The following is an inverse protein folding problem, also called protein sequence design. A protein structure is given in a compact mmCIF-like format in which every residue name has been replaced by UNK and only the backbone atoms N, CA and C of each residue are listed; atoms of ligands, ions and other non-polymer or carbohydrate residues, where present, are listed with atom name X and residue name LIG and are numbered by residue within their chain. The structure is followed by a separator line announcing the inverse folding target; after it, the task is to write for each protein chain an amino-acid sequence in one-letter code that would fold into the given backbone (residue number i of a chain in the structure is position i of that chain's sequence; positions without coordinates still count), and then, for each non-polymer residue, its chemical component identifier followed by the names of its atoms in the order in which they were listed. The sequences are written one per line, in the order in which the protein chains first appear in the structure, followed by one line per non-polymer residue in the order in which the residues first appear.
data_IF_629155737256
#
_entry.id   IF_629155737256
#
_cell.length_a   1.000
_cell.length_b   1.000
_cell.length_c   1.000
_cell.angle_alpha   90.00
_cell.angle_beta   90.00
_cell.angle_gamma   90.00
#
_symmetry.space_group_name_H-M   'P 1'
#
loop_
_entity.id
_entity.type
_entity.pdbx_description
1 polymer ?
#
# COMPACT_ATOMS: atom_id res chain seq x y z
N UNK A 1 -27.22 18.64 10.71
CA UNK A 1 -27.33 18.52 9.17
C UNK A 1 -27.40 17.40 8.89
N UNK A 2 -28.31 16.50 8.03
CA UNK A 2 -28.81 15.21 7.59
C UNK A 2 -27.51 14.37 7.01
N UNK A 3 -26.85 13.53 7.85
CA UNK A 3 -25.69 12.39 7.69
C UNK A 3 -26.95 11.62 7.38
N UNK A 4 -27.66 11.16 7.46
CA UNK A 4 -28.66 9.85 6.51
C UNK A 4 -28.74 9.98 5.49
N UNK A 5 -28.53 11.14 4.40
CA UNK A 5 -28.58 10.84 3.50
C UNK A 5 -27.12 10.50 2.45
N UNK A 6 -26.17 9.79 3.73
CA UNK A 6 -24.90 9.26 2.47
C UNK A 6 -25.04 7.34 3.14
N UNK A 7 -26.04 7.04 3.93
CA UNK A 7 -25.87 5.58 4.51
C UNK A 7 -26.47 5.31 3.35
N UNK A 8 -25.84 3.70 3.02
CA UNK A 8 -25.99 2.88 1.87
C UNK A 8 -25.88 3.29 0.81
N UNK A 9 -24.84 4.25 0.31
CA UNK A 9 -24.08 4.89 -1.26
C UNK A 9 -23.32 4.03 -1.71
N UNK A 10 -23.78 3.02 -3.17
CA UNK A 10 -22.72 2.46 -3.54
C UNK A 10 -21.12 3.09 -4.12
N UNK A 11 -21.32 4.39 -4.36
CA UNK A 11 -20.63 5.49 -4.13
C UNK A 11 -20.38 6.64 -3.98
N UNK A 12 -19.13 7.35 -3.54
CA UNK A 12 -19.21 8.59 -2.43
C UNK A 12 -19.54 9.29 -3.43
N UNK A 13 -19.98 10.95 -2.53
CA UNK A 13 -20.07 12.12 -3.31
C UNK A 13 -19.49 12.57 -4.39
N UNK A 14 -19.65 13.24 -5.35
CA UNK A 14 -18.46 13.44 -6.20
C UNK A 14 -18.43 15.21 -6.26
N UNK A 15 -18.82 15.78 -4.84
CA UNK A 15 -18.48 17.51 -4.73
C UNK A 15 -17.01 17.53 -4.51
N UNK A 16 -15.94 16.40 -4.42
CA UNK A 16 -14.63 16.53 -4.08
C UNK A 16 -13.66 15.49 -4.69
N UNK A 17 -13.01 15.98 -5.32
CA UNK A 17 -11.84 14.44 -6.15
C UNK A 17 -10.27 14.80 -5.53
N UNK A 18 -9.99 14.21 -5.11
CA UNK A 18 -8.90 14.01 -4.88
C UNK A 18 -8.09 14.29 -5.67
N UNK A 19 -6.49 14.46 -5.61
CA UNK A 19 -5.67 14.31 -6.85
C UNK A 19 -4.10 13.96 -6.33
N UNK A 20 -3.71 13.82 -4.77
CA UNK A 20 -2.54 12.81 -4.08
C UNK A 20 -2.58 13.49 -2.73
N UNK A 21 -2.18 12.02 -2.32
CA UNK A 21 -1.99 11.66 -1.29
C UNK A 21 -0.75 11.45 -0.44
N UNK A 22 -0.04 12.18 0.80
CA UNK A 22 1.33 12.54 1.38
C UNK A 22 0.80 11.88 2.44
N UNK A 23 0.90 10.23 2.48
CA UNK A 23 0.80 9.67 3.67
C UNK A 23 2.04 9.12 4.40
N UNK A 24 1.76 9.20 5.84
CA UNK A 24 2.79 8.95 6.70
C UNK A 24 2.35 7.76 7.72
N UNK A 25 2.65 6.61 8.11
CA UNK A 25 2.47 5.56 8.96
C UNK A 25 3.29 5.58 9.68
N UNK A 26 3.37 5.27 11.12
CA UNK A 26 3.83 4.53 11.97
C UNK A 26 3.68 3.48 12.60
N UNK A 27 4.09 2.44 12.18
CA UNK A 27 3.96 0.82 12.33
C UNK A 27 4.65 0.54 14.10
N UNK A 28 3.49 -0.04 14.87
CA UNK A 28 3.95 -0.67 16.02
C UNK A 28 3.77 -2.50 16.07
N UNK A 29 4.64 -3.02 15.76
CA UNK A 29 5.12 -4.15 15.30
C UNK A 29 4.80 -5.37 16.54
N UNK A 30 4.56 -4.34 17.79
CA UNK A 30 4.72 -5.42 19.54
C UNK A 30 3.58 -5.87 19.58
N UNK A 31 3.56 -6.62 20.66
CA UNK A 31 2.38 -7.18 21.14
C UNK A 31 0.47 -6.50 20.68
N UNK A 32 0.91 -5.19 20.75
CA UNK A 32 -0.36 -4.22 20.38
C UNK A 32 -0.58 -4.12 18.90
N UNK A 33 0.30 -4.56 17.86
CA UNK A 33 0.15 -4.44 16.64
C UNK A 33 -0.92 -3.60 15.62
N UNK A 34 -0.82 -2.02 16.40
CA UNK A 34 -1.39 -1.12 16.07
C UNK A 34 -0.72 -0.30 14.88
N UNK A 35 -1.33 1.12 14.32
CA UNK A 35 -0.36 1.89 13.42
C UNK A 35 -1.25 3.35 13.86
N UNK A 36 -0.15 4.38 13.67
CA UNK A 36 -1.12 5.51 14.19
C UNK A 36 -0.12 6.58 12.44
N UNK A 37 -1.21 7.04 11.62
CA UNK A 37 -1.37 7.43 10.32
C UNK A 37 -1.76 9.11 10.55
N UNK A 38 -1.34 9.73 9.17
CA UNK A 38 -1.14 11.39 9.08
C UNK A 38 -1.51 11.01 7.48
N UNK A 39 -2.90 11.61 6.87
CA UNK A 39 -2.70 11.74 5.68
C UNK A 39 -3.29 13.01 5.18
N UNK A 40 -2.29 13.69 4.49
CA UNK A 40 -2.58 15.18 3.28
C UNK A 40 -3.41 14.73 2.24
N UNK A 41 -4.16 15.49 1.88
CA UNK A 41 -4.83 14.80 0.96
C UNK A 41 -5.28 15.87 -0.22
N UNK A 42 -4.43 16.20 -1.11
CA UNK A 42 -4.64 17.27 -1.93
C UNK A 42 -5.89 17.21 -2.82
N UNK A 43 -6.93 18.18 -2.65
CA UNK A 43 -8.22 17.94 -3.10
C UNK A 43 -9.02 19.13 -3.86
N UNK A 44 -10.10 18.73 -4.81
CA UNK A 44 -10.52 20.28 -5.65
C UNK A 44 -12.38 19.70 -4.75
N UNK A 45 -12.48 20.64 -4.47
CA UNK A 45 -14.16 21.18 -4.25
C UNK A 45 -14.44 21.64 -5.44
N UNK A 46 -15.74 20.17 -6.30
CA UNK A 46 -16.32 20.86 -7.66
C UNK A 46 -17.61 21.50 -6.97
N UNK A 47 -17.96 21.17 -6.22
CA UNK A 47 -19.68 22.00 -5.94
C UNK A 47 -19.42 21.98 -4.65
N UNK A 48 -20.69 22.89 -4.01
CA UNK A 48 -20.23 23.56 -2.53
C UNK A 48 -20.72 22.75 -1.66
N UNK A 49 -19.90 22.43 -0.42
CA UNK A 49 -20.68 21.70 0.36
C UNK A 49 -20.28 21.43 1.58
N UNK A 50 -21.19 21.13 2.75
CA UNK A 50 -20.47 21.39 4.21
C UNK A 50 -20.30 20.31 4.88
N UNK A 51 -20.13 19.00 3.65
CA UNK A 51 -19.71 17.68 3.97
C UNK A 51 -18.28 17.46 3.22
N UNK A 52 -17.44 16.46 3.89
CA UNK A 52 -16.56 15.67 2.80
C UNK A 52 -16.41 14.48 3.65
N UNK A 53 -16.87 13.76 2.60
CA UNK A 53 -17.11 11.89 2.63
C UNK A 53 -15.98 11.22 1.97
N UNK A 54 -15.55 10.31 3.23
CA UNK A 54 -13.99 9.63 2.47
C UNK A 54 -14.70 7.99 2.93
N UNK A 55 -14.14 7.21 2.20
CA UNK A 55 -13.89 5.70 2.89
C UNK A 55 -13.19 5.75 4.14
N UNK A 56 -13.27 4.91 5.21
CA UNK A 56 -12.97 4.45 6.10
C UNK A 56 -13.66 3.29 6.68
N UNK A 57 -13.05 2.31 7.34
CA UNK A 57 -12.95 1.26 7.81
C UNK A 57 -11.96 0.92 9.04
N UNK A 58 -12.93 0.42 10.04
CA UNK A 58 -11.92 -0.10 11.31
C UNK A 58 -10.88 1.09 11.68
N UNK A 59 -10.91 1.83 11.17
CA UNK A 59 -9.97 3.37 11.92
C UNK A 59 -10.75 4.88 12.63
N UNK A 60 -9.94 5.19 14.01
CA UNK A 60 -10.01 6.27 14.70
C UNK A 60 -9.62 7.38 14.08
N UNK A 61 -10.65 8.16 13.30
CA UNK A 61 -10.27 9.72 13.54
C UNK A 61 -9.61 10.35 14.38
N UNK A 62 -8.92 10.86 14.63
CA UNK A 62 -8.63 11.74 16.23
C UNK A 62 -8.78 13.80 15.77
N UNK A 63 -8.30 13.80 14.82
CA UNK A 63 -8.59 15.29 14.51
C UNK A 63 -7.91 15.06 12.26
N UNK A 64 -9.13 16.07 12.31
CA UNK A 64 -9.36 16.56 10.71
C UNK A 64 -9.37 18.30 10.49
N UNK A 65 -8.64 18.69 9.56
CA UNK A 65 -8.15 20.23 8.85
C UNK A 65 -8.51 20.10 8.00
N UNK A 66 -9.36 20.84 7.12
CA UNK A 66 -9.28 21.40 5.67
C UNK A 66 -8.82 22.92 5.49
N UNK A 67 -7.92 23.11 4.42
CA UNK A 67 -7.38 24.36 4.36
C UNK A 67 -7.41 24.71 3.12
N UNK A 68 -7.98 25.49 2.63
CA UNK A 68 -8.49 26.11 0.99
C UNK A 68 -6.89 26.69 0.62
N UNK A 69 -6.28 26.63 -0.73
CA UNK A 69 -5.14 27.34 -1.38
C UNK A 69 -4.95 28.67 -0.81
N UNK A 70 -6.08 29.79 -0.72
CA UNK A 70 -5.77 30.91 0.18
C UNK A 70 -5.76 30.74 1.78
N UNK A 71 -5.00 29.95 2.44
CA UNK A 71 -5.17 29.31 3.48
C UNK A 71 -5.82 29.88 4.31
N UNK A 72 -7.40 29.53 4.23
CA UNK A 72 -8.25 29.19 5.46
C UNK A 72 -8.73 28.72 5.71
N UNK A 73 -8.82 28.00 7.07
CA UNK A 73 -9.04 26.84 7.87
C UNK A 73 -10.17 26.70 7.95
N UNK A 74 -10.37 24.95 7.97
CA UNK A 74 -12.02 24.87 8.30
C UNK A 74 -11.94 23.42 9.11
N UNK A 75 -11.98 23.51 10.50
CA UNK A 75 -12.37 22.47 11.23
C UNK A 75 -13.86 21.14 11.05
N UNK A 76 -13.73 20.27 10.98
CA UNK A 76 -15.26 19.81 11.11
C UNK A 76 -15.92 20.10 12.30
N UNK A 77 -17.01 20.65 12.40
CA UNK A 77 -17.91 20.62 13.72
C UNK A 77 -18.24 19.16 14.26
N UNK A 78 -18.39 17.97 13.31
CA UNK A 78 -18.58 16.90 13.54
C UNK A 78 -17.97 15.75 12.79
N UNK A 79 -17.13 14.14 13.42
CA UNK A 79 -16.98 13.49 12.60
C UNK A 79 -17.91 12.63 12.94
N UNK A 80 -18.21 11.52 12.00
CA UNK A 80 -19.25 10.56 11.89
C UNK A 80 -18.61 9.37 11.51
N UNK A 81 -17.98 8.24 11.83
CA UNK A 81 -17.72 7.21 11.36
C UNK A 81 -18.55 6.23 11.57
N UNK A 82 -18.94 5.86 10.25
CA UNK A 82 -20.08 4.49 9.95
C UNK A 82 -19.18 3.24 9.69
N UNK A 83 -19.03 2.24 10.63
CA UNK A 83 -17.72 1.17 10.09
C UNK A 83 -18.98 0.28 9.07
N UNK A 84 -20.21 0.01 9.55
CA UNK A 84 -21.09 -0.81 8.21
C UNK A 84 -21.36 -0.14 6.92
N UNK A 85 -21.03 1.16 6.84
CA UNK A 85 -20.71 2.13 5.10
C UNK A 85 -19.30 2.05 5.08
N UNK A 86 -18.97 1.82 6.19
CA UNK A 86 -17.15 2.21 5.69
C UNK A 86 -16.66 3.66 4.86
N UNK A 87 -17.59 4.30 5.83
CA UNK A 87 -17.24 5.67 5.35
C UNK A 87 -17.06 6.71 6.82
N UNK A 88 -16.27 7.83 6.64
CA UNK A 88 -16.47 8.77 7.39
C UNK A 88 -16.71 10.23 6.88
N UNK A 89 -17.68 10.34 7.45
CA UNK A 89 -18.49 12.16 7.19
C UNK A 89 -17.92 13.37 8.07
N UNK A 90 -17.01 14.52 7.80
CA UNK A 90 -16.52 15.42 8.16
C UNK A 90 -17.98 16.64 7.75
N UNK A 91 -18.46 17.05 8.96
CA UNK A 91 -19.24 18.08 8.81
C UNK A 91 -18.44 19.43 8.96
N UNK A 92 -19.11 20.46 8.60
CA UNK A 92 -18.74 21.78 8.69
C UNK A 92 -19.85 22.50 8.60
N UNK A 93 -19.69 23.46 10.06
CA UNK A 93 -20.88 24.27 10.05
C UNK A 93 -20.70 25.71 9.11
N UNK A 94 -19.85 26.42 8.11
CA UNK A 94 -19.10 26.69 7.20
C UNK A 94 -19.46 26.18 5.71
N UNK A 95 -19.91 26.20 4.76
CA UNK A 95 -20.38 26.10 3.49
C UNK A 95 -18.73 25.97 2.85
N UNK A 96 -18.06 25.25 1.99
CA UNK A 96 -17.24 24.86 1.88
C UNK A 96 -17.29 24.74 0.29
N UNK A 97 -16.30 25.97 -0.33
CA UNK A 97 -16.83 26.78 -1.75
C UNK A 97 -15.75 26.41 -2.30
N UNK A 98 -16.20 26.21 -4.06
CA UNK A 98 -15.81 25.68 -4.64
C UNK A 98 -14.09 25.91 -5.08
N UNK A 99 -13.29 25.56 -5.12
CA UNK A 99 -11.41 25.59 -5.14
C UNK A 99 -10.63 24.14 -5.00
N UNK A 100 -9.08 24.36 -4.86
CA UNK A 100 -8.70 23.62 -4.54
C UNK A 100 -8.20 24.00 -2.90
N UNK A 101 -7.54 22.33 -2.12
CA UNK A 101 -7.40 22.35 -0.85
C UNK A 101 -6.56 21.38 -0.49
N UNK A 102 -6.42 21.39 0.83
CA UNK A 102 -5.55 20.45 1.66
C UNK A 102 -6.33 19.91 2.64
N UNK A 103 -6.89 18.61 2.72
CA UNK A 103 -7.27 18.02 4.01
C UNK A 103 -5.99 16.98 4.52
N UNK A 104 -6.09 17.20 5.55
CA UNK A 104 -5.33 16.80 6.26
C UNK A 104 -5.81 15.96 8.09
N UNK A 105 -5.54 14.12 8.05
CA UNK A 105 -6.35 13.64 8.56
C UNK A 105 -5.41 12.98 9.83
N UNK A 106 -5.36 13.13 11.23
CA UNK A 106 -4.82 12.13 12.10
C UNK A 106 -5.62 10.85 12.15
N UNK A 107 -4.98 10.07 12.41
CA UNK A 107 -5.87 8.72 12.44
C UNK A 107 -5.23 7.43 13.27
N UNK A 108 -5.57 6.60 13.68
CA UNK A 108 -4.96 5.54 14.32
C UNK A 108 -5.52 3.81 13.91
N UNK A 109 -5.29 2.54 13.89
CA UNK A 109 -5.50 1.47 13.23
C UNK A 109 -5.09 0.60 14.20
N UNK A 110 -6.19 -0.89 13.97
CA UNK A 110 -5.42 -2.21 14.17
C UNK A 110 -4.67 -2.66 13.02
N UNK A 111 -3.37 -3.58 13.32
CA UNK A 111 -2.87 -4.94 12.01
C UNK A 111 -3.96 -5.49 12.27
N UNK A 112 -5.19 -6.19 11.76
CA UNK A 112 -5.88 -7.29 11.51
C UNK A 112 -5.07 -8.27 11.32
N UNK A 113 -6.05 -9.56 11.61
CA UNK A 113 -5.56 -10.77 10.53
C UNK A 113 -6.25 -11.69 10.29
N UNK A 114 -7.47 -10.76 9.09
CA UNK A 114 -8.15 -10.98 8.28
C UNK A 114 -7.28 -10.90 6.72
N UNK A 115 -6.19 -11.01 6.18
CA UNK A 115 -5.45 -10.61 5.40
C UNK A 115 -6.08 -10.00 4.50
N UNK A 116 -6.62 -8.58 4.86
CA UNK A 116 -7.56 -7.79 4.55
C UNK A 116 -6.92 -6.04 4.73
N UNK A 117 -6.79 -5.18 4.09
CA UNK A 117 -6.52 -3.93 4.63
C UNK A 117 -4.59 -3.95 4.94
N UNK A 118 -4.22 -2.91 5.77
CA UNK A 118 -2.80 -2.83 6.40
C UNK A 118 -2.91 -3.99 7.78
N UNK A 119 -2.59 -5.42 7.87
CA UNK A 119 -2.58 -6.87 8.25
C UNK A 119 -1.34 -6.98 8.99
N UNK A 120 -1.65 -7.88 10.17
CA UNK A 120 -0.45 -8.54 10.96
C UNK A 120 -0.26 -9.83 10.27
N UNK A 121 0.72 -10.23 9.76
CA UNK A 121 1.05 -11.46 9.27
C UNK A 121 2.38 -12.04 10.68
N UNK A 122 2.70 -13.40 10.52
CA UNK A 122 3.33 -13.74 11.57
C UNK A 122 4.32 -14.80 10.71
N UNK A 123 5.70 -14.18 11.22
CA UNK A 123 6.88 -15.66 10.95
C UNK A 123 7.50 -15.96 12.47
N UNK A 124 8.73 -16.60 12.31
CA UNK A 124 9.28 -17.34 12.96
C UNK A 124 10.74 -17.13 12.83
N UNK A 125 11.79 -16.71 13.20
CA UNK A 125 12.98 -16.11 13.24
C UNK A 125 14.09 -16.58 14.87
N UNK A 126 14.60 -17.98 14.37
CA UNK A 126 15.21 -18.10 15.84
C UNK A 126 14.26 -18.51 16.56
N UNK A 127 13.56 -19.31 16.40
CA UNK A 127 12.55 -19.89 17.75
C UNK A 127 11.83 -18.75 18.12
N UNK A 128 11.65 -17.88 17.85
CA UNK A 128 10.97 -16.76 18.26
C UNK A 128 9.63 -16.22 17.27
N UNK A 129 8.48 -16.28 18.02
CA UNK A 129 7.47 -16.01 17.08
C UNK A 129 7.78 -13.93 16.94
N UNK A 130 7.87 -13.56 15.64
CA UNK A 130 7.56 -12.08 15.16
C UNK A 130 6.39 -11.51 14.27
N UNK A 131 6.32 -10.51 13.99
CA UNK A 131 5.06 -9.80 13.54
C UNK A 131 5.93 -9.39 12.12
N UNK A 132 5.40 -9.30 10.98
CA UNK A 132 5.34 -8.23 9.93
C UNK A 132 4.08 -7.45 9.62
N UNK A 133 4.09 -6.28 9.40
CA UNK A 133 3.17 -5.68 8.54
C UNK A 133 2.82 -5.84 7.12
N UNK A 134 2.10 -6.17 6.81
CA UNK A 134 1.55 -6.36 5.16
C UNK A 134 0.64 -6.05 4.26
N UNK A 135 0.31 -5.15 3.14
CA UNK A 135 -1.10 -4.90 3.08
C UNK A 135 -1.36 -5.71 1.88
N UNK A 136 -2.44 -5.63 1.86
CA UNK A 136 -4.12 -6.24 0.54
C UNK A 136 -5.28 -5.37 0.70
N UNK A 137 -5.00 -4.72 -0.58
CA UNK A 137 -6.40 -3.64 -0.48
C UNK A 137 -7.18 -3.60 -1.75
N UNK A 138 -6.58 -4.52 -2.46
CA UNK A 138 -7.37 -4.91 -3.75
C UNK A 138 -8.64 -6.06 -3.09
N UNK A 139 -10.26 -5.61 -3.55
CA UNK A 139 -10.45 -4.69 -4.25
C UNK A 139 -10.98 -3.29 -3.82
N UNK A 140 -11.48 -3.04 -2.17
CA UNK A 140 -11.51 -1.80 -1.41
C UNK A 140 -11.50 -2.00 -0.29
N UNK A 141 -9.89 -1.97 0.35
CA UNK A 141 -9.62 -2.45 1.76
C UNK A 141 -8.51 -1.44 1.87
N UNK A 142 -7.74 -0.51 1.11
CA UNK A 142 -7.43 1.00 1.41
C UNK A 142 -7.33 1.52 2.52
N UNK A 143 -9.32 1.76 2.57
CA UNK A 143 -10.17 2.47 3.70
C UNK A 143 -9.85 2.02 5.14
N UNK A 144 -8.96 0.57 5.07
CA UNK A 144 -8.70 0.12 6.18
C UNK A 144 -7.43 0.02 6.78
N UNK A 145 -6.67 0.71 6.36
CA UNK A 145 -5.65 1.45 6.08
C UNK A 145 -5.24 2.99 6.77
N UNK A 146 -5.79 3.87 5.36
CA UNK A 146 -6.43 5.28 5.89
C UNK A 146 -7.57 5.82 5.22
N UNK A 147 -7.88 7.37 5.59
CA UNK A 147 -9.18 7.41 5.28
C UNK A 147 -9.08 7.94 3.57
N UNK A 148 -9.77 7.62 2.91
CA UNK A 148 -9.22 8.09 1.17
C UNK A 148 -10.74 8.00 0.46
N UNK A 149 -10.46 8.82 -0.64
CA UNK A 149 -11.38 8.36 -1.73
C UNK A 149 -11.31 6.39 -2.33
N UNK A 150 -11.87 5.99 -1.68
CA UNK A 150 -11.57 4.38 -1.97
C UNK A 150 -12.12 3.39 -3.09
N UNK A 151 -12.25 4.84 -4.29
CA UNK A 151 -12.97 4.00 -5.82
C UNK A 151 -12.03 4.17 -6.63
N UNK A 152 -11.53 2.63 -7.65
CA UNK A 152 -10.23 2.44 -8.67
C UNK A 152 -10.43 4.32 -9.90
N UNK A 153 -11.58 4.55 -10.11
CA UNK A 153 -11.67 5.70 -11.09
C UNK A 153 -11.12 7.27 -10.02
N UNK A 154 -11.06 7.14 -9.30
CA UNK A 154 -10.66 8.47 -8.38
C UNK A 154 -8.80 7.92 -8.23
N UNK A 155 -8.06 8.29 -9.10
CA UNK A 155 -6.62 7.92 -9.54
C UNK A 155 -5.97 9.24 -8.65
N UNK A 156 -5.06 9.15 -8.01
CA UNK A 156 -4.26 10.14 -7.23
C UNK A 156 -2.87 9.88 -7.57
N UNK A 157 -1.86 10.66 -7.05
CA UNK A 157 -0.52 10.25 -6.81
C UNK A 157 -0.34 10.08 -5.42
N UNK A 158 0.69 8.76 -4.47
CA UNK A 158 0.88 8.98 -3.12
C UNK A 158 2.40 8.77 -2.96
N UNK A 159 2.40 9.75 -1.75
CA UNK A 159 3.88 9.81 -1.27
C UNK A 159 4.25 9.07 0.16
N UNK A 160 4.64 7.98 0.34
CA UNK A 160 4.28 7.45 1.26
C UNK A 160 5.79 7.41 2.14
N UNK A 161 5.29 7.52 3.62
CA UNK A 161 6.41 7.70 4.23
C UNK A 161 6.52 6.14 5.73
N UNK A 162 7.06 5.80 5.73
CA UNK A 162 6.84 4.75 6.79
C UNK A 162 8.28 4.74 8.25
N UNK A 163 7.22 4.85 9.65
CA UNK A 163 8.03 4.57 10.78
C UNK A 163 8.15 3.46 10.52
N UNK A 164 9.29 2.86 11.23
CA UNK A 164 9.46 1.27 11.42
C UNK A 164 10.76 0.80 12.23
N UNK A 165 10.82 -0.59 13.18
CA UNK A 165 11.62 -0.66 14.11
C UNK A 165 13.13 -0.25 12.50
N UNK A 166 14.04 0.02 13.03
CA UNK A 166 15.02 -0.14 12.34
C UNK A 166 16.41 -0.83 11.92
N UNK A 167 15.67 -2.36 12.62
CA UNK A 167 16.43 -3.48 12.18
C UNK A 167 15.14 -4.27 10.58
N UNK A 168 14.21 -3.86 10.75
CA UNK A 168 13.08 -4.65 9.68
C UNK A 168 13.43 -3.65 8.65
N UNK A 169 12.87 -4.37 7.44
CA UNK A 169 12.91 -4.08 6.07
C UNK A 169 11.74 -3.45 5.63
N UNK A 170 11.70 -2.04 5.43
CA UNK A 170 10.54 -0.97 4.90
C UNK A 170 10.71 -1.26 3.74
N UNK A 171 9.70 -1.87 3.19
CA UNK A 171 9.19 -2.02 0.86
C UNK A 171 7.99 -0.47 1.08
N UNK A 172 7.44 -0.02 -0.28
CA UNK A 172 6.41 0.39 -0.43
C UNK A 172 6.70 0.28 -2.33
N UNK A 173 5.87 1.03 -2.91
CA UNK A 173 5.69 0.80 -4.53
C UNK A 173 6.77 1.43 -5.03
N UNK A 174 7.64 2.79 -4.60
CA UNK A 174 8.63 3.24 -5.41
C UNK A 174 10.10 2.94 -4.18
N UNK A 175 10.93 3.30 -4.96
CA UNK A 175 12.41 3.76 -4.32
C UNK A 175 12.30 4.26 -3.18
N UNK A 176 13.22 4.11 -1.95
CA UNK A 176 13.71 5.19 -0.64
C UNK A 176 14.44 5.97 -1.59
N UNK A 177 13.94 6.93 -1.14
CA UNK A 177 14.75 8.83 -1.10
C UNK A 177 15.65 9.47 -0.20
N UNK A 178 15.06 9.01 1.04
CA UNK A 178 15.72 9.16 2.35
C UNK A 178 15.52 8.48 3.18
N UNK A 179 16.39 8.20 4.58
CA UNK A 179 15.77 7.11 5.44
C UNK A 179 16.84 7.59 7.08
N UNK A 180 15.99 8.14 8.05
CA UNK A 180 16.35 8.70 9.27
C UNK A 180 16.49 8.00 10.20
N UNK A 181 17.55 7.52 10.94
CA UNK A 181 17.55 7.02 11.82
C UNK A 181 16.99 7.63 13.23
N UNK A 182 16.51 7.37 14.55
CA UNK A 182 16.74 8.53 15.36
C UNK A 182 15.69 6.74 16.77
N UNK A 183 16.96 6.44 16.93
CA UNK A 183 17.09 5.47 18.42
C UNK A 183 17.06 4.03 17.75
N UNK A 184 15.90 3.75 18.28
CA UNK A 184 14.92 2.01 17.64
C UNK A 184 14.06 2.39 16.28
N UNK A 185 13.52 3.20 15.53
CA UNK A 185 12.91 3.51 14.73
C UNK A 185 13.85 4.58 13.74
N UNK A 186 13.19 3.84 12.58
CA UNK A 186 14.03 4.54 11.29
C UNK A 186 12.79 4.96 10.48
N UNK A 187 12.54 6.13 9.90
CA UNK A 187 11.91 7.01 9.08
C UNK A 187 12.21 6.86 7.60
N UNK A 188 11.50 5.85 7.04
CA UNK A 188 12.31 4.99 5.13
C UNK A 188 11.14 6.31 4.21
N UNK A 189 11.25 7.84 3.81
CA UNK A 189 10.44 8.52 2.52
C UNK A 189 10.59 7.56 1.49
N UNK A 190 9.84 6.87 0.44
CA UNK A 190 9.39 6.60 -0.76
C UNK A 190 9.08 7.64 -1.74
N UNK A 191 9.92 7.82 -2.89
CA UNK A 191 9.55 8.73 -4.07
C UNK A 191 8.02 8.93 -4.21
N UNK A 192 7.47 9.53 -4.63
CA UNK A 192 6.18 9.85 -5.23
C UNK A 192 5.92 9.03 -6.40
N UNK A 193 4.38 8.05 -6.04
CA UNK A 193 4.05 7.07 -6.98
C UNK A 193 3.68 7.57 -8.55
N UNK A 194 3.65 7.52 -10.27
CA UNK A 194 2.27 7.85 -10.91
C UNK A 194 1.17 7.66 -10.52
N UNK A 195 0.12 8.43 -11.13
CA UNK A 195 -1.45 8.48 -10.98
C UNK A 195 -1.62 7.31 -10.85
N UNK A 196 -2.48 6.59 -9.97
CA UNK A 196 -2.51 4.90 -9.85
C UNK A 196 -4.02 4.95 -8.95
N UNK A 197 -4.73 4.03 -8.66
CA UNK A 197 -5.69 3.88 -7.80
C UNK A 197 -5.37 3.40 -6.54
N UNK A 198 -6.09 3.87 -5.63
CA UNK A 198 -5.82 3.14 -4.47
C UNK A 198 -5.25 2.27 -3.55
N UNK A 199 -5.92 1.01 -4.37
CA UNK A 199 -6.19 -0.69 -4.16
C UNK A 199 -4.57 -0.88 -4.23
N UNK A 200 -3.59 -0.14 -5.51
CA UNK A 200 -2.30 -0.15 -5.57
C UNK A 200 -1.63 -0.11 -5.38
N UNK A 201 -2.11 0.79 -3.81
CA UNK A 201 -0.83 1.17 -2.95
C UNK A 201 -0.82 0.18 -2.22
N UNK A 202 1.25 -0.40 -2.00
CA UNK A 202 1.53 -1.26 -0.91
C UNK A 202 2.28 -1.07 -0.21
N UNK A 203 2.47 -1.58 1.04
CA UNK A 203 3.47 -1.35 2.60
C UNK A 203 3.71 -2.97 2.80
N UNK A 204 5.22 -3.14 3.04
CA UNK A 204 5.34 -4.20 3.41
C UNK A 204 6.49 -4.18 4.68
N UNK A 205 6.41 -4.34 5.81
CA UNK A 205 7.54 -3.90 6.87
C UNK A 205 7.94 -5.41 7.44
N UNK A 206 9.21 -5.92 7.32
CA UNK A 206 9.50 -7.27 8.17
C UNK A 206 10.93 -7.50 8.19
N UNK A 207 11.31 -8.79 8.43
CA UNK A 207 12.46 -8.98 8.41
C UNK A 207 12.86 -9.82 6.93
N UNK A 208 13.90 -10.05 6.08
CA UNK A 208 13.76 -10.01 4.95
C UNK A 208 15.73 -10.41 4.38
N UNK A 209 15.86 -10.92 3.63
CA UNK A 209 17.15 -11.53 2.78
C UNK A 209 16.50 -10.52 1.14
N UNK A 210 17.48 -10.80 0.43
CA UNK A 210 17.14 -10.45 -0.71
C UNK A 210 18.41 -10.59 -1.82
N UNK A 211 18.03 -10.62 -2.94
CA UNK A 211 18.72 -11.16 -4.36
C UNK A 211 18.36 -9.97 -5.47
N UNK A 212 19.33 -9.25 -6.11
CA UNK A 212 18.79 -8.53 -7.35
C UNK A 212 19.70 -8.69 -7.86
N UNK A 213 18.80 -8.12 -9.40
CA UNK A 213 19.87 -8.01 -10.78
C UNK A 213 18.75 -6.89 -11.36
N UNK A 214 19.06 -6.66 -12.53
CA UNK A 214 18.89 -5.21 -13.68
C UNK A 214 18.64 -5.94 -14.83
N UNK A 215 17.56 -5.32 -15.06
CA UNK A 215 16.93 -5.53 -16.77
C UNK A 215 17.86 -4.75 -17.70
N UNK A 216 17.48 -5.33 -19.02
CA UNK A 216 18.59 -4.82 -20.31
C UNK A 216 18.39 -3.13 -19.98
N UNK A 217 16.78 -2.36 -20.18
CA UNK A 217 16.79 -1.24 -20.13
C UNK A 217 16.97 -0.34 -18.94
N UNK A 218 17.35 -1.23 -17.33
CA UNK A 218 18.11 -0.24 -15.90
C UNK A 218 17.27 -0.71 -15.04
N UNK A 219 15.86 -1.63 -15.23
CA UNK A 219 15.06 -1.57 -14.10
C UNK A 219 15.70 -2.42 -12.92
N UNK A 220 15.87 -1.77 -11.81
CA UNK A 220 16.21 -3.09 -10.81
C UNK A 220 14.88 -3.86 -10.32
N UNK A 221 15.52 -4.96 -10.40
CA UNK A 221 14.33 -6.25 -10.09
C UNK A 221 14.90 -6.63 -8.50
N UNK A 222 14.44 -7.00 -7.50
CA UNK A 222 14.88 -7.50 -6.62
C UNK A 222 13.35 -8.79 -5.93
N UNK A 223 13.71 -10.03 -5.54
CA UNK A 223 13.33 -10.93 -5.11
C UNK A 223 13.64 -10.86 -3.09
N UNK A 224 12.78 -10.28 -2.58
CA UNK A 224 12.58 -10.62 -0.75
C UNK A 224 11.98 -11.59 -0.59
N UNK A 225 13.28 -12.57 0.21
CA UNK A 225 12.56 -13.81 0.81
C UNK A 225 12.81 -13.73 2.42
N UNK A 226 11.92 -14.38 3.15
CA UNK A 226 12.55 -14.91 4.37
C UNK A 226 13.78 -15.11 4.86
N UNK A 227 14.27 -14.91 5.77
CA UNK A 227 15.99 -14.70 6.37
C UNK A 227 16.38 -16.18 6.17
N UNK A 228 17.38 -16.44 5.30
CA UNK A 228 18.22 -17.71 4.89
C UNK A 228 17.45 -18.29 3.68
N UNK A 229 16.72 -17.77 3.66
CA UNK A 229 15.66 -18.38 1.96
C UNK A 229 16.10 -17.63 0.69
N UNK A 230 17.10 -16.91 0.72
CA UNK A 230 17.58 -15.71 -0.66
C UNK A 230 17.80 -16.79 -1.85
N UNK A 231 18.29 -18.08 -1.57
CA UNK A 231 18.58 -18.57 -3.07
C UNK A 231 17.12 -19.65 -3.13
N UNK A 232 16.31 -20.03 -2.38
CA UNK A 232 14.80 -19.90 -3.35
C UNK A 232 14.35 -19.10 -4.37
N UNK A 233 14.55 -17.77 -4.60
CA UNK A 233 13.88 -16.56 -4.55
C UNK A 233 14.65 -16.40 -6.16
N UNK A 234 15.85 -17.15 -6.50
CA UNK A 234 16.35 -16.86 -7.85
C UNK A 234 15.62 -17.51 -8.79
N UNK A 235 14.75 -18.34 -9.04
CA UNK A 235 13.79 -18.68 -10.14
C UNK A 235 13.04 -17.40 -10.60
N UNK A 236 12.08 -17.00 -9.11
CA UNK A 236 11.65 -15.68 -9.35
C UNK A 236 12.17 -14.67 -10.32
N UNK A 237 13.28 -14.43 -9.73
CA UNK A 237 14.05 -12.87 -10.21
C UNK A 237 13.95 -13.47 -11.35
N UNK A 238 14.83 -14.36 -12.04
CA UNK A 238 15.37 -14.63 -13.47
C UNK A 238 14.04 -14.62 -14.06
N UNK A 239 12.92 -15.32 -13.88
CA UNK A 239 11.89 -15.26 -14.49
C UNK A 239 11.58 -13.37 -14.83
N UNK A 240 11.09 -13.08 -13.83
CA UNK A 240 10.65 -11.82 -13.76
C UNK A 240 11.39 -10.55 -14.85
N UNK A 241 12.80 -11.08 -14.94
CA UNK A 241 13.66 -10.00 -15.65
C UNK A 241 13.19 -10.48 -17.22
N UNK A 242 13.17 -11.93 -17.52
CA UNK A 242 12.91 -12.85 -18.78
C UNK A 242 11.63 -12.31 -19.13
N UNK A 243 10.39 -11.70 -18.04
CA UNK A 243 9.24 -11.63 -18.78
C UNK A 243 9.29 -10.15 -18.68
N UNK A 244 9.34 -9.12 -18.20
CA UNK A 244 9.97 -7.69 -18.16
C UNK A 244 10.51 -7.34 -19.96
N UNK A 245 11.45 -8.09 -19.97
CA UNK A 245 12.41 -7.72 -21.26
C UNK A 245 11.14 -8.36 -22.44
N UNK A 246 10.48 -9.72 -22.42
CA UNK A 246 9.40 -9.67 -23.44
C UNK A 246 8.12 -8.90 -23.25
N UNK A 247 7.69 -8.92 -22.31
CA UNK A 247 6.42 -7.59 -22.45
C UNK A 247 6.67 -5.81 -23.00
N UNK A 248 8.03 -5.68 -22.99
CA UNK A 248 8.55 -4.07 -23.42
C UNK A 248 8.89 -4.70 -24.77
N UNK A 249 9.06 -5.76 -24.99
CA UNK A 249 9.13 -6.43 -27.33
C UNK A 249 7.90 -6.43 -27.29
N UNK A 250 7.07 -7.16 -26.52
CA UNK A 250 5.50 -7.13 -26.87
C UNK A 250 4.57 -6.34 -27.17
N UNK A 251 4.47 -5.40 -26.06
CA UNK A 251 3.95 -4.24 -25.86
C UNK A 251 4.71 -2.67 -26.40
N UNK A 252 5.33 -2.32 -27.19
CA UNK A 252 6.29 -2.09 -27.98
C UNK A 252 6.89 -1.00 -26.78
N UNK A 253 6.75 -0.78 -25.30
CA UNK A 253 6.48 -0.02 -24.27
C UNK A 253 7.55 -0.25 -22.96
N UNK A 254 8.51 0.30 -22.78
CA UNK A 254 9.22 -0.27 -21.41
C UNK A 254 8.41 -0.29 -20.14
N UNK A 255 8.87 -1.10 -19.17
CA UNK A 255 8.67 -1.13 -17.54
C UNK A 255 8.34 0.61 -17.16
N UNK A 256 7.33 1.06 -16.73
CA UNK A 256 7.34 2.50 -16.56
C UNK A 256 7.86 3.09 -15.14
N UNK A 257 8.00 2.09 -13.91
CA UNK A 257 8.62 2.34 -12.97
C UNK A 257 10.36 1.90 -12.91
N UNK A 258 10.87 2.73 -12.07
CA UNK A 258 12.76 2.57 -12.10
C UNK A 258 12.71 1.08 -11.31
N UNK A 259 11.78 0.26 -10.61
CA UNK A 259 12.08 -0.53 -9.68
C UNK A 259 11.25 -1.51 -10.11
N UNK A 260 10.92 -3.26 -9.55
CA UNK A 260 10.38 -4.24 -9.12
C UNK A 260 10.22 -4.94 -8.20
N UNK A 261 9.80 -5.08 -7.23
CA UNK A 261 10.12 -5.09 -6.03
C UNK A 261 9.61 -6.63 -5.75
N UNK A 262 9.81 -8.02 -5.73
CA UNK A 262 8.82 -9.34 -4.95
C UNK A 262 9.00 -9.58 -4.13
N UNK A 263 8.60 -9.20 -2.70
CA UNK A 263 8.36 -10.38 -1.90
C UNK A 263 7.46 -11.72 -1.52
N UNK A 264 7.95 -12.33 -0.91
CA UNK A 264 7.40 -13.38 -0.08
C UNK A 264 6.79 -13.45 1.07
N UNK A 265 5.85 -13.39 1.52
CA UNK A 265 5.08 -13.41 2.92
C UNK A 265 4.51 -14.25 3.57
N UNK A 266 4.31 -15.07 4.57
CA UNK A 266 3.51 -16.61 4.82
C UNK A 266 2.31 -16.53 4.93
N UNK A 267 2.14 -15.67 4.95
CA UNK A 267 0.01 -15.45 4.60
C UNK A 267 -0.40 -14.45 3.69
N UNK A 268 -1.34 -14.98 2.97
CA UNK A 268 -1.80 -13.87 1.84
C UNK A 268 -2.92 -14.19 1.24
N UNK A 269 -3.98 -13.51 0.85
CA UNK A 269 -5.12 -13.92 0.84
C UNK A 269 -5.53 -14.50 -0.48
N UNK A 270 -4.15 -14.08 -1.58
CA UNK A 270 -4.35 -14.16 -2.85
C UNK A 270 -3.24 -15.01 -3.02
N UNK A 271 -2.75 -15.98 -3.83
CA UNK A 271 -1.18 -16.47 -4.35
C UNK A 271 -0.19 -15.32 -4.47
N UNK A 272 -0.81 -14.10 -5.30
CA UNK A 272 0.34 -12.39 -5.22
C UNK A 272 -1.43 -11.43 -5.41
N UNK A 273 -0.32 -10.51 -5.28
CA UNK A 273 -1.11 -8.79 -5.98
C UNK A 273 -0.12 -8.35 -6.41
N UNK A 274 -0.12 -7.74 -7.98
CA UNK A 274 0.41 -6.85 -8.63
C UNK A 274 0.41 -5.51 -8.66
N UNK A 275 1.00 -5.35 -6.95
CA UNK A 275 1.24 -3.39 -7.29
C UNK A 275 2.28 -3.22 -7.73
N UNK A 276 1.66 -1.55 -8.31
CA UNK A 276 3.14 -1.27 -9.18
C UNK A 276 4.27 -1.19 -8.02
N UNK A 277 5.53 -1.53 -8.51
CA UNK A 277 6.11 -1.72 -8.34
C UNK A 277 7.43 -2.57 -7.37
N UNK A 278 5.80 -2.90 -6.33
CA UNK A 278 6.25 -4.22 -5.24
C UNK A 278 5.16 -4.86 -5.49
N UNK A 279 5.52 -6.06 -6.02
CA UNK A 279 4.12 -7.14 -5.99
C UNK A 279 4.78 -8.28 -4.80
N UNK A 280 3.31 -8.77 -4.05
CA UNK A 280 2.65 -9.39 -2.95
C UNK A 280 2.93 -10.99 -3.17
N UNK A 281 4.10 -11.79 -3.04
CA UNK A 281 3.76 -12.91 -3.06
C UNK A 281 3.63 -14.07 -1.57
N UNK A 282 2.22 -14.94 -1.43
CA UNK A 282 2.44 -16.00 -0.90
C UNK A 282 3.82 -16.90 -0.84
N UNK A 283 4.14 -17.07 0.14
CA UNK A 283 5.69 -17.63 0.18
C UNK A 283 6.21 -19.27 -1.04
N UNK A 284 4.96 -19.57 -0.76
CA UNK A 284 5.02 -21.18 -1.78
C UNK A 284 4.68 -20.63 -3.30
N UNK A 285 4.40 -19.56 -3.70
CA UNK A 285 4.05 -18.99 -5.16
C UNK A 285 5.31 -18.11 -5.66
N UNK A 286 5.85 -17.85 -4.71
CA UNK A 286 7.37 -17.45 -5.38
C UNK A 286 8.57 -18.05 -4.97
N UNK A 287 8.76 -18.51 -3.96
CA UNK A 287 9.84 -19.35 -3.55
C UNK A 287 9.95 -21.02 -4.30
N UNK A 288 11.20 -21.56 -4.55
CA UNK A 288 11.29 -22.61 -5.62
C UNK A 288 12.46 -22.76 -4.96
N UNK A 289 12.56 -24.52 -4.44
CA UNK A 289 13.25 -25.47 -4.25
C UNK A 289 13.57 -26.83 -4.34
N UNK A 290 14.48 -27.23 -5.08
CA UNK A 290 14.71 -28.50 -5.81
C UNK A 290 14.26 -29.84 -4.51
N UNK A 291 14.44 -29.26 -3.51
CA UNK A 291 13.92 -30.22 -2.36
C UNK A 291 12.54 -30.27 -1.49
N UNK A 292 12.28 -28.93 -1.64
CA UNK A 292 11.15 -28.81 -0.79
C UNK A 292 9.80 -28.42 -1.56
N UNK A 293 10.07 -28.06 -2.81
CA UNK A 293 8.76 -28.09 -4.53
C UNK A 293 8.34 -28.96 -4.40
N UNK A 294 6.82 -28.70 -4.42
CA UNK A 294 6.00 -30.32 -5.33
C UNK A 294 6.53 -30.67 -6.62
N UNK A 295 5.91 -31.97 -7.20
CA UNK A 295 6.22 -32.25 -8.55
C UNK A 295 5.59 -31.26 -9.34
N UNK A 296 4.37 -30.64 -9.15
CA UNK A 296 3.27 -30.21 -10.08
C UNK A 296 4.27 -28.61 -10.18
N UNK A 297 4.76 -27.99 -9.13
CA UNK A 297 5.34 -26.90 -9.14
C UNK A 297 7.14 -27.06 -10.49
N UNK A 298 7.50 -28.36 -10.04
CA UNK A 298 8.77 -28.33 -11.23
C UNK A 298 8.31 -28.49 -12.38
N UNK A 299 7.37 -29.31 -12.49
CA UNK A 299 7.05 -29.19 -13.96
C UNK A 299 6.34 -27.79 -14.49
N UNK A 300 5.78 -27.00 -13.70
CA UNK A 300 5.35 -26.16 -14.48
C UNK A 300 7.14 -24.81 -14.04
N UNK A 301 7.81 -25.03 -13.79
CA UNK A 301 9.07 -24.46 -13.62
C UNK A 301 9.70 -24.77 -15.37
N UNK A 302 9.46 -26.09 -15.27
CA UNK A 302 10.20 -27.21 -16.83
C UNK A 302 9.58 -26.22 -17.86
N UNK A 303 7.82 -25.81 -18.01
CA UNK A 303 7.51 -25.75 -19.05
C UNK A 303 7.41 -23.86 -19.19
N UNK A 304 7.75 -23.21 -18.13
CA UNK A 304 7.91 -21.63 -18.10
C UNK A 304 9.52 -21.53 -18.68
N UNK A 305 9.98 -22.27 -18.92
CA UNK A 305 12.02 -22.22 -19.00
C UNK A 305 11.67 -22.48 -20.33
N UNK A 306 10.62 -23.67 -20.86
CA UNK A 306 10.68 -24.10 -22.52
C UNK A 306 9.59 -22.79 -22.98
N UNK A 307 9.08 -21.94 -22.88
CA UNK A 307 8.10 -20.78 -23.39
C UNK A 307 9.14 -19.51 -23.61
N UNK A 308 10.24 -19.22 -22.61
CA UNK A 308 11.19 -18.25 -22.83
C UNK A 308 12.02 -18.39 -23.45
N UNK A 309 12.31 -19.91 -23.90
CA UNK A 309 13.57 -20.27 -25.19
C UNK A 309 13.46 -20.43 -26.20
N UNK A 310 12.07 -19.88 -26.73
CA UNK A 310 11.43 -19.80 -28.16
C UNK A 310 10.97 -18.45 -28.46
#
# INVERSE_FOLDING_TARGET
MNIEQFKGLARLPKFAIPSHYDLHLKLDLSAACTFYGTVKINLSIIEKTNFLVLNANQLHVHQALFTTSGSQQYFPSDVVVDDDDEVVVLVFDETLCVGEGLLGIEFSGKLNEHLKGLYRCTYVDKEVKKNMAVTQFEAANARRCFPCWDEPALKATFKITLDAPSELTALSNMPIIDEKLDGNIKTVYFEETPVMSTYLVAVVVGLFDHIEDTTADGVKVRAYCPVGRSDEGKFALELTIKSLNIFTKYFSTPYPLPKLDMVAVPEFAAGAMEDFGLIVYRDNEMLYSDSKSTAIYSMEKAENVNCCST
#
